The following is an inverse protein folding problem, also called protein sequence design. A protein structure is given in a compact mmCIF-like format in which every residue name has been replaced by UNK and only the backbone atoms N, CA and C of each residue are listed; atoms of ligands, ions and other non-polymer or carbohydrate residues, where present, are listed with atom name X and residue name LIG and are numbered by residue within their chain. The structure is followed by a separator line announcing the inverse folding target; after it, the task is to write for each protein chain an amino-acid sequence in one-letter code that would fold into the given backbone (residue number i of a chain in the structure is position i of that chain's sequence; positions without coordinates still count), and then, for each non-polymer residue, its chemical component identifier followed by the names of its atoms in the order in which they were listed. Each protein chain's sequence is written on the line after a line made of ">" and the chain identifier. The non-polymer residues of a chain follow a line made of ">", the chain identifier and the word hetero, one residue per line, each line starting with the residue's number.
data_IF_702685624645
#
_entry.id   IF_702685624645
#
_cell.length_a   1.000
_cell.length_b   1.000
_cell.length_c   1.000
_cell.angle_alpha   90.00
_cell.angle_beta   90.00
_cell.angle_gamma   90.00
#
_symmetry.space_group_name_H-M   'P 1'
#
loop_
_entity.id
_entity.type
_entity.pdbx_description
1 polymer ?
#
# COMPACT_ATOMS: atom_id res chain seq x y z
N UNK A 1 13.82 -14.16 -25.33
CA UNK A 1 13.86 -14.07 -23.98
C UNK A 1 12.97 -12.40 -23.98
N UNK A 2 11.60 -12.30 -23.22
CA UNK A 2 11.36 -11.14 -22.97
C UNK A 2 10.96 -11.02 -21.45
N UNK A 3 11.29 -10.98 -20.54
CA UNK A 3 11.28 -10.90 -19.41
C UNK A 3 10.48 -9.23 -18.80
N UNK A 4 9.57 -9.32 -19.70
CA UNK A 4 8.43 -8.05 -19.16
C UNK A 4 7.74 -8.19 -18.02
N UNK A 5 7.79 -9.26 -17.09
CA UNK A 5 6.99 -9.32 -16.30
C UNK A 5 7.97 -8.89 -14.33
N UNK A 6 8.85 -8.56 -14.85
CA UNK A 6 9.93 -8.78 -13.36
C UNK A 6 9.33 -6.74 -13.03
N UNK A 7 9.18 -6.37 -13.52
CA UNK A 7 9.02 -4.42 -12.97
C UNK A 7 7.53 -4.71 -12.71
N UNK A 8 6.59 -5.61 -13.26
CA UNK A 8 5.04 -5.66 -12.77
C UNK A 8 4.99 -6.22 -11.40
N UNK A 9 5.99 -7.44 -11.14
CA UNK A 9 5.70 -8.08 -9.75
C UNK A 9 6.28 -6.96 -9.16
N UNK A 10 7.20 -6.42 -9.10
CA UNK A 10 7.79 -5.53 -8.16
C UNK A 10 7.52 -4.23 -7.68
N UNK A 11 5.94 -3.73 -8.41
CA UNK A 11 5.18 -2.76 -8.46
C UNK A 11 4.27 -3.69 -7.55
N UNK A 12 3.69 -4.22 -7.94
CA UNK A 12 2.38 -5.21 -6.77
C UNK A 12 2.89 -5.86 -5.36
N UNK A 13 4.02 -6.06 -5.69
CA UNK A 13 5.03 -6.09 -4.29
C UNK A 13 4.94 -4.97 -3.46
N UNK A 14 5.80 -4.32 -4.04
CA UNK A 14 5.63 -2.85 -3.32
C UNK A 14 4.19 -2.16 -2.50
N UNK A 15 3.18 -2.30 -3.54
CA UNK A 15 1.58 -1.64 -3.01
C UNK A 15 1.56 -3.21 -2.06
N UNK A 16 1.57 -4.20 -2.41
CA UNK A 16 0.97 -5.33 -1.26
C UNK A 16 2.26 -5.21 0.18
N UNK A 17 3.19 -4.93 0.07
CA UNK A 17 3.93 -4.82 1.44
C UNK A 17 3.76 -3.62 2.09
N UNK A 18 3.12 -2.09 1.28
CA UNK A 18 2.58 -1.21 1.99
C UNK A 18 1.45 -1.58 2.84
N UNK A 19 0.28 -2.29 2.32
CA UNK A 19 -1.05 -2.91 2.92
C UNK A 19 -0.51 -3.36 3.92
N UNK A 20 0.53 -4.31 4.36
CA UNK A 20 1.19 -5.24 5.10
C UNK A 20 1.64 -4.40 6.17
N UNK A 21 2.80 -3.61 5.53
CA UNK A 21 3.45 -2.45 6.82
C UNK A 21 2.11 -1.79 7.76
N UNK A 22 1.22 -1.06 6.89
CA UNK A 22 0.31 -0.52 7.93
C UNK A 22 -0.41 -1.52 9.08
N UNK A 23 -0.62 -2.52 8.48
CA UNK A 23 -1.42 -4.40 8.93
C UNK A 23 -0.72 -4.01 10.60
N UNK A 24 0.73 -4.19 10.45
CA UNK A 24 1.32 -4.54 11.11
C UNK A 24 1.51 -3.30 12.14
N UNK A 25 1.19 -2.10 12.06
CA UNK A 25 1.15 -0.92 12.96
C UNK A 25 2.64 -0.04 12.42
N UNK A 26 2.90 -0.38 10.96
CA UNK A 26 4.54 0.44 10.61
C UNK A 26 3.57 1.97 10.71
N UNK A 27 4.52 2.87 10.26
CA UNK A 27 4.35 4.23 10.10
C UNK A 27 5.02 4.77 8.45
N UNK A 28 4.39 5.30 7.77
CA UNK A 28 4.29 5.73 6.22
C UNK A 28 6.08 6.21 6.06
N UNK A 29 6.61 6.17 7.10
CA UNK A 29 8.01 7.04 7.26
C UNK A 29 8.92 5.62 6.86
N UNK A 30 8.47 4.36 7.26
CA UNK A 30 9.04 3.60 7.14
C UNK A 30 9.50 2.52 5.71
N UNK A 31 9.22 3.31 4.89
CA UNK A 31 8.97 2.79 3.36
C UNK A 31 10.88 3.02 2.95
N UNK A 32 10.52 1.31 2.59
CA UNK A 32 12.19 0.66 2.50
C UNK A 32 12.50 1.08 1.18
N UNK A 33 12.42 2.11 -0.01
CA UNK A 33 12.63 2.36 -1.46
C UNK A 33 13.10 3.71 -1.11
N UNK A 34 14.36 3.78 -1.73
CA UNK A 34 15.29 4.94 -2.04
C UNK A 34 14.05 6.23 -2.86
N UNK A 35 14.31 7.61 -2.44
CA UNK A 35 13.48 8.28 -2.89
C UNK A 35 13.73 8.55 -4.37
N UNK A 36 12.48 8.74 -5.52
CA UNK A 36 12.48 8.65 -7.00
C UNK A 36 12.38 6.87 -7.54
N UNK A 37 12.73 6.13 -6.52
CA UNK A 37 11.71 4.74 -7.28
C UNK A 37 10.21 4.56 -7.36
N UNK A 38 10.04 4.55 -7.94
CA UNK A 38 8.61 3.98 -8.33
C UNK A 38 7.97 3.30 -7.51
N UNK A 39 8.63 1.95 -7.37
CA UNK A 39 7.81 1.45 -5.96
C UNK A 39 7.81 1.83 -4.47
N UNK A 40 8.43 2.82 -4.52
CA UNK A 40 7.58 3.71 -3.13
C UNK A 40 7.03 4.62 -3.21
N UNK A 41 6.28 4.99 -4.28
CA UNK A 41 5.00 5.26 -4.43
C UNK A 41 3.63 4.61 -5.05
N UNK A 42 3.86 3.08 -5.26
CA UNK A 42 3.31 2.01 -5.31
C UNK A 42 2.96 1.62 -3.45
N UNK A 43 3.96 1.41 -2.87
CA UNK A 43 3.88 1.08 -1.46
C UNK A 43 3.18 2.15 -1.00
N UNK A 44 3.62 3.27 -0.72
CA UNK A 44 2.86 4.62 -0.18
C UNK A 44 1.19 4.06 -0.67
N UNK A 45 0.81 4.15 -1.55
CA UNK A 45 -0.35 3.74 -2.39
C UNK A 45 -1.19 2.80 -1.51
N UNK A 46 -0.24 1.60 -1.22
CA UNK A 46 -0.75 0.73 -0.88
C UNK A 46 -0.82 0.90 0.65
N UNK A 47 -0.34 1.22 1.32
CA UNK A 47 0.01 1.71 2.82
C UNK A 47 -1.23 2.53 3.19
N UNK A 48 -1.69 3.52 2.04
CA UNK A 48 -3.17 4.35 2.35
C UNK A 48 -3.66 4.00 1.85
N UNK A 49 -4.13 3.03 1.42
CA UNK A 49 -5.08 1.94 0.83
C UNK A 49 -5.94 1.08 1.78
N UNK A 50 -4.58 0.72 2.80
CA UNK A 50 -4.64 -0.07 3.68
C UNK A 50 -5.38 1.21 4.97
N UNK A 51 -5.40 1.68 5.21
CA UNK A 51 -4.99 3.06 6.33
C UNK A 51 -6.74 3.31 5.92
N UNK A 52 -7.40 3.64 4.54
CA UNK A 52 -8.56 3.86 4.15
C UNK A 52 -9.56 2.44 4.31
N UNK A 53 -9.04 1.47 4.20
CA UNK A 53 -10.22 0.26 4.45
C UNK A 53 -10.33 0.00 6.18
N UNK A 54 -9.38 0.51 6.81
CA UNK A 54 -9.56 0.21 8.18
C UNK A 54 -10.22 1.47 9.23
N UNK A 55 -10.44 2.73 8.03
CA UNK A 55 -11.02 3.85 8.34
C UNK A 55 -12.07 3.69 8.20
N UNK A 56 -12.39 3.00 7.15
CA UNK A 56 -13.94 2.74 6.92
C UNK A 56 -14.80 1.73 7.11
N UNK A 57 -13.87 0.93 7.44
CA UNK A 57 -14.66 0.20 8.95
C UNK A 57 -14.69 0.14 10.28
N UNK A 58 -14.19 1.64 10.37
CA UNK A 58 -14.43 2.20 11.95
C UNK A 58 -15.38 3.37 11.85
N UNK A 59 -15.91 3.60 10.06
CA UNK A 59 -17.10 4.66 10.43
C UNK A 59 -18.25 3.96 10.99
N UNK A 60 -18.66 5.03 12.28
CA UNK A 60 -20.01 4.15 12.92
C UNK A 60 -21.48 4.56 12.19
N UNK A 61 -21.98 4.05 11.67
CA UNK A 61 -23.33 4.11 10.87
C UNK A 61 -23.47 5.05 9.84
N UNK A 62 -23.77 4.62 8.57
CA UNK A 62 -24.65 4.90 7.85
C UNK A 62 -25.97 4.32 8.70
N UNK A 63 -27.00 5.48 8.84
CA UNK A 63 -27.83 4.91 9.30
C UNK A 63 -29.23 5.03 7.83
N UNK A 64 -29.77 3.65 8.09
CA UNK A 64 -30.32 2.99 7.44
C UNK A 64 -31.57 4.44 6.77
N UNK A 65 -31.80 4.64 5.81
CA UNK A 65 -32.71 5.71 5.29
C UNK A 65 -33.78 4.84 4.81
#
# INVERSE_FOLDING_TARGET
>A
MKTGSDDRNSEDEAYELGRRAFAKGACSDNNPFAQGDQRRDEWAHGFTDAQKIRSDQHKPGHPPN
#
